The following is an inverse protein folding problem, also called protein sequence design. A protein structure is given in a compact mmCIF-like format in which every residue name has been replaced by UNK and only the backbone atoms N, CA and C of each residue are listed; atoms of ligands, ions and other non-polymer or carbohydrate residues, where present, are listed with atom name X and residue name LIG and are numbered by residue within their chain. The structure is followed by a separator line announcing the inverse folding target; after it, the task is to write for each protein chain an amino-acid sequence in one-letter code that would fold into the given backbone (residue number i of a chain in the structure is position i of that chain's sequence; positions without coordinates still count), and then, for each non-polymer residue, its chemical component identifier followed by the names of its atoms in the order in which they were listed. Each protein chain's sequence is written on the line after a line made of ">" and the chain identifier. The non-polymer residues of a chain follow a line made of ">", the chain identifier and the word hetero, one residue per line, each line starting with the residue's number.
data_IF_145568460626
#
_entry.id   IF_145568460626
#
_cell.length_a   1.000
_cell.length_b   1.000
_cell.length_c   1.000
_cell.angle_alpha   90.00
_cell.angle_beta   90.00
_cell.angle_gamma   90.00
#
_symmetry.space_group_name_H-M   'P 1'
#
loop_
_entity.id
_entity.type
_entity.pdbx_description
1 polymer ?
#
# COMPACT_ATOMS: atom_id res chain seq x y z
N UNK A 1 -9.76 -10.63 -1.80
CA UNK A 1 -8.35 -11.52 -1.82
C UNK A 1 -7.79 -11.71 -0.26
N UNK A 2 -7.04 -12.78 -0.43
CA UNK A 2 -6.33 -12.64 1.24
C UNK A 2 -5.27 -12.24 1.22
N UNK A 3 -4.71 -11.61 2.01
CA UNK A 3 -3.15 -10.83 1.70
C UNK A 3 -2.28 -11.95 2.04
N UNK A 4 -1.03 -11.74 1.14
CA UNK A 4 -0.15 -12.92 0.98
C UNK A 4 0.92 -11.57 0.57
N UNK A 5 2.14 -11.71 1.60
CA UNK A 5 3.42 -10.86 1.96
C UNK A 5 4.01 -11.07 0.88
N UNK A 6 4.49 -12.25 0.22
CA UNK A 6 5.43 -12.96 -0.87
C UNK A 6 4.77 -12.18 -2.30
N UNK A 7 2.99 -12.52 -2.24
CA UNK A 7 2.40 -12.08 -3.79
C UNK A 7 2.61 -10.62 -3.64
N UNK A 8 2.80 -9.54 -2.69
CA UNK A 8 2.51 -8.43 -2.43
C UNK A 8 4.09 -7.74 -3.05
N UNK A 9 5.32 -8.91 -2.54
CA UNK A 9 6.19 -8.18 -2.82
C UNK A 9 6.78 -8.77 -4.00
N UNK A 10 6.16 -9.25 -5.08
CA UNK A 10 6.23 -9.74 -6.38
C UNK A 10 6.26 -8.47 -7.64
N UNK A 11 6.97 -8.64 -8.33
CA UNK A 11 6.79 -7.88 -9.25
C UNK A 11 6.01 -7.90 -10.58
N UNK A 12 5.05 -8.78 -10.52
CA UNK A 12 3.80 -8.94 -11.44
C UNK A 12 2.46 -8.65 -10.26
N UNK A 13 3.17 -8.12 -9.24
CA UNK A 13 1.87 -7.70 -7.97
C UNK A 13 0.92 -6.42 -8.89
N UNK A 14 1.79 -5.45 -9.53
CA UNK A 14 1.37 -4.31 -9.98
C UNK A 14 0.72 -4.36 -11.29
N UNK A 15 0.72 -5.74 -11.98
CA UNK A 15 0.39 -5.82 -13.16
C UNK A 15 -1.35 -5.69 -13.48
N UNK A 16 -1.92 -4.58 -14.64
CA UNK A 16 -2.96 -4.53 -14.21
C UNK A 16 -3.62 -5.89 -14.98
N UNK A 17 -4.59 -6.43 -14.48
CA UNK A 17 -5.18 -7.44 -15.07
C UNK A 17 -6.35 -7.18 -16.14
N UNK A 18 -7.38 -8.43 -16.43
CA UNK A 18 -8.26 -7.82 -17.73
C UNK A 18 -9.77 -7.03 -16.78
N UNK A 19 -9.89 -6.59 -15.74
CA UNK A 19 -10.70 -6.00 -14.56
C UNK A 19 -9.98 -4.75 -14.62
N UNK A 20 -8.70 -4.45 -14.99
CA UNK A 20 -8.14 -2.94 -14.69
C UNK A 20 -8.00 -2.87 -13.24
N UNK A 21 -7.65 -3.88 -12.60
CA UNK A 21 -7.29 -3.85 -11.25
C UNK A 21 -6.09 -4.81 -10.63
N UNK A 22 -5.01 -4.73 -9.64
CA UNK A 22 -3.91 -4.73 -9.39
C UNK A 22 -4.27 -6.23 -8.42
N UNK A 23 -3.12 -7.09 -8.38
CA UNK A 23 -3.29 -7.89 -7.26
C UNK A 23 -2.98 -7.73 -5.98
N UNK A 24 -2.12 -6.35 -5.60
CA UNK A 24 -1.84 -5.74 -4.59
C UNK A 24 -3.07 -4.83 -4.15
N UNK A 25 -4.11 -3.84 -5.12
CA UNK A 25 -5.55 -3.79 -4.63
C UNK A 25 -6.49 -4.47 -4.33
N UNK A 26 -6.62 -6.25 -4.69
CA UNK A 26 -7.63 -6.75 -4.28
C UNK A 26 -7.25 -7.46 -3.28
N UNK A 27 -5.84 -7.51 -2.52
CA UNK A 27 -5.24 -7.75 -1.53
C UNK A 27 -5.92 -6.80 -0.26
N UNK A 28 -6.05 -5.19 -0.58
CA UNK A 28 -5.66 -3.89 0.33
C UNK A 28 -6.92 -4.54 1.88
N UNK A 29 -8.11 -4.67 1.31
CA UNK A 29 -8.81 -4.74 2.74
C UNK A 29 -8.70 -6.01 3.71
N UNK A 30 -8.20 -7.32 3.17
CA UNK A 30 -7.71 -8.07 4.22
C UNK A 30 -5.87 -7.66 5.07
N UNK A 31 -5.54 -7.10 3.66
CA UNK A 31 -4.36 -6.34 4.51
C UNK A 31 -4.33 -5.65 5.95
N UNK A 32 -5.66 -4.33 5.43
CA UNK A 32 -5.50 -3.15 6.77
C UNK A 32 -6.57 -4.05 7.58
N UNK A 33 -7.35 -4.94 7.72
CA UNK A 33 -8.38 -5.77 8.43
C UNK A 33 -7.81 -6.55 9.48
N UNK A 34 -6.76 -7.30 8.85
CA UNK A 34 -6.05 -8.28 9.32
C UNK A 34 -4.31 -7.87 9.70
N UNK A 35 -3.85 -7.39 8.99
CA UNK A 35 -2.46 -7.81 9.03
C UNK A 35 -1.79 -6.41 9.26
N UNK A 36 -2.24 -5.24 9.18
CA UNK A 36 -1.71 -4.00 9.81
C UNK A 36 -2.28 -3.80 11.40
N UNK A 37 -3.32 -3.86 12.02
CA UNK A 37 -3.43 -3.90 13.26
C UNK A 37 -2.32 -4.19 14.38
N UNK A 38 -1.94 -2.99 15.00
CA UNK A 38 -0.86 -3.28 16.31
C UNK A 38 0.58 -3.83 15.29
N UNK A 39 0.73 -3.44 14.38
CA UNK A 39 2.10 -3.52 13.60
C UNK A 39 3.09 -2.64 13.84
N UNK A 40 4.08 -2.68 14.12
CA UNK A 40 4.78 -0.89 14.15
C UNK A 40 5.48 -1.03 12.78
N UNK A 41 6.30 -0.13 12.43
CA UNK A 41 6.63 0.60 10.94
C UNK A 41 7.84 -0.35 10.38
N UNK A 42 8.79 -0.93 11.58
CA UNK A 42 9.05 -2.33 11.11
C UNK A 42 8.30 -3.28 10.57
N UNK A 43 7.64 -3.82 11.35
CA UNK A 43 6.71 -4.82 11.04
C UNK A 43 6.18 -4.77 9.63
N UNK A 44 5.35 -3.35 9.56
CA UNK A 44 5.08 -3.08 8.05
C UNK A 44 6.16 -3.18 6.82
N UNK A 45 7.31 -2.71 6.92
CA UNK A 45 8.14 -2.68 6.15
C UNK A 45 8.95 -4.29 5.93
N UNK A 46 8.66 -4.95 7.31
CA UNK A 46 9.33 -6.43 6.71
C UNK A 46 7.93 -7.49 6.19
N UNK A 47 6.66 -6.77 6.59
CA UNK A 47 5.27 -7.54 5.84
C UNK A 47 4.88 -7.12 4.48
N UNK A 48 5.43 -5.29 3.78
CA UNK A 48 4.81 -5.13 2.90
C UNK A 48 6.28 -4.52 1.87
N UNK A 49 7.59 -5.19 2.28
CA UNK A 49 8.94 -4.16 1.25
C UNK A 49 9.04 -3.03 1.76
N UNK A 50 10.18 -2.94 1.60
CA UNK A 50 10.54 -0.80 0.91
C UNK A 50 9.88 -0.11 0.98
N UNK A 51 9.16 0.64 1.28
CA UNK A 51 7.78 1.67 0.57
C UNK A 51 8.85 2.56 0.04
N UNK A 52 7.58 3.28 -1.11
CA UNK A 52 7.86 4.44 -1.66
C UNK A 52 8.51 5.62 -1.49
N UNK A 53 9.33 6.08 -1.72
CA UNK A 53 9.12 8.01 -1.21
C UNK A 53 9.08 8.81 -2.01
N UNK A 54 8.38 8.41 -2.91
CA UNK A 54 7.23 9.26 -4.29
C UNK A 54 6.06 10.28 -3.74
N UNK A 55 5.21 9.71 -2.45
CA UNK A 55 4.38 10.56 -2.11
C UNK A 55 5.02 10.94 -0.52
N UNK A 56 5.98 10.88 -0.10
CA UNK A 56 6.80 11.11 0.86
C UNK A 56 8.36 11.40 0.51
N UNK A 57 8.97 12.31 -0.26
CA UNK A 57 10.17 12.66 -0.49
C UNK A 57 10.75 12.93 0.64
N UNK A 58 10.43 13.48 1.84
CA UNK A 58 11.45 13.44 2.89
C UNK A 58 12.11 12.86 3.79
N UNK A 59 11.21 11.41 3.74
CA UNK A 59 11.42 10.25 4.49
C UNK A 59 11.47 10.43 5.91
N UNK A 60 11.08 11.38 6.25
CA UNK A 60 11.01 11.65 7.59
C UNK A 60 9.63 11.65 8.43
N UNK A 61 9.06 11.64 7.39
CA UNK A 61 7.59 11.80 7.58
C UNK A 61 6.59 10.36 8.17
N UNK A 62 5.77 10.42 8.76
CA UNK A 62 5.18 9.91 10.27
C UNK A 62 4.54 8.69 9.20
N UNK A 63 4.52 8.17 8.39
CA UNK A 63 4.10 7.52 6.99
C UNK A 63 4.79 6.61 6.32
N UNK A 64 4.38 5.81 5.39
CA UNK A 64 5.04 4.72 4.37
C UNK A 64 4.25 4.56 3.47
N UNK A 65 4.40 5.08 2.32
CA UNK A 65 3.99 5.17 0.65
C UNK A 65 3.89 3.82 0.04
N UNK A 66 3.21 2.69 -0.55
CA UNK A 66 3.42 1.83 -1.47
C UNK A 66 2.44 2.11 -2.52
N UNK A 67 2.98 1.68 -3.46
CA UNK A 67 1.76 1.71 -4.88
C UNK A 67 1.12 0.31 -4.91
N UNK A 68 -0.13 0.95 -5.21
CA UNK A 68 -0.99 -0.53 -4.90
C UNK A 68 -1.27 -0.77 -6.74
N UNK A 69 -1.63 0.35 -7.56
CA UNK A 69 -1.96 -0.03 -8.71
C UNK A 69 -2.65 1.42 -9.79
N UNK A 70 -3.04 1.50 -10.83
CA UNK A 70 -4.08 2.62 -11.51
C UNK A 70 -5.04 3.11 -10.45
N UNK A 71 -5.25 4.55 -10.71
CA UNK A 71 -6.47 4.97 -9.87
C UNK A 71 -7.67 4.20 -10.41
N UNK A 72 -8.77 3.73 -9.25
CA UNK A 72 -10.25 3.32 -9.67
C UNK A 72 -10.70 4.21 -10.58
N UNK A 73 -11.77 3.80 -10.93
CA UNK A 73 -12.94 5.05 -11.52
C UNK A 73 -12.15 6.12 -12.49
N UNK A 74 -10.95 6.13 -12.95
CA UNK A 74 -10.45 6.90 -14.11
C UNK A 74 -10.59 6.18 -15.33
N UNK A 75 -11.46 6.45 -16.47
CA UNK A 75 -11.68 5.90 -17.46
C UNK A 75 -10.37 5.99 -18.27
N UNK A 76 -9.05 7.00 -17.89
CA UNK A 76 -8.03 7.03 -18.61
C UNK A 76 -6.87 6.35 -18.05
N UNK A 77 -6.86 5.91 -16.46
CA UNK A 77 -6.07 5.21 -15.77
C UNK A 77 -4.76 5.48 -16.35
N UNK A 78 -4.25 7.09 -15.89
CA UNK A 78 -3.02 7.80 -16.33
C UNK A 78 -2.32 8.06 -14.54
N UNK A 79 -3.20 8.16 -13.82
CA UNK A 79 -2.84 8.65 -12.32
C UNK A 79 -2.50 6.73 -11.80
N UNK A 80 -1.47 6.94 -10.43
CA UNK A 80 -1.59 5.46 -9.73
C UNK A 80 -2.30 6.12 -8.74
N UNK A 81 -2.64 4.69 -7.89
CA UNK A 81 -3.24 4.83 -6.26
C UNK A 81 -2.38 4.13 -5.39
N UNK A 82 -1.98 5.07 -4.26
CA UNK A 82 -0.96 4.54 -3.48
C UNK A 82 -1.52 4.22 -2.28
N UNK A 83 -1.24 3.51 -1.25
CA UNK A 83 -1.34 3.11 -0.03
C UNK A 83 -0.37 3.93 0.89
N UNK A 84 -1.20 4.74 1.91
CA UNK A 84 -0.49 5.64 2.60
C UNK A 84 -0.63 5.01 4.11
N UNK A 85 0.18 4.56 4.79
CA UNK A 85 0.13 3.95 6.45
C UNK A 85 0.69 5.24 7.19
N UNK A 86 0.04 4.88 7.71
CA UNK A 86 0.35 6.44 9.21
C UNK A 86 0.84 5.55 10.38
N UNK A 87 1.23 6.20 11.30
CA UNK A 87 2.09 5.59 12.55
C UNK A 87 1.58 6.39 13.74
N UNK A 88 1.24 6.32 14.84
CA UNK A 88 1.29 7.02 15.98
C UNK A 88 2.50 7.38 16.61
N UNK A 89 2.81 8.60 17.65
CA UNK A 89 3.89 8.88 18.24
C UNK A 89 4.99 7.70 18.87
N UNK A 90 4.41 6.53 19.43
CA UNK A 90 4.49 5.38 19.58
C UNK A 90 4.89 4.33 18.99
N UNK A 91 5.26 4.88 16.98
CA UNK A 91 5.51 4.27 15.95
C UNK A 91 4.99 2.94 15.82
N UNK A 92 3.36 2.60 16.10
CA UNK A 92 1.95 1.61 15.85
C UNK A 92 1.61 2.15 15.15
N UNK A 93 1.07 1.18 13.78
CA UNK A 93 -0.34 1.85 12.87
C UNK A 93 -0.89 2.22 13.43
N UNK A 94 -1.29 3.63 12.80
CA UNK A 94 -2.52 4.38 13.34
C UNK A 94 -3.98 4.24 12.61
N UNK A 95 -3.02 4.16 11.63
CA UNK A 95 -4.61 4.38 9.99
C UNK A 95 -3.89 4.00 8.61
N UNK A 96 -4.52 4.74 7.90
CA UNK A 96 -4.10 4.65 6.12
C UNK A 96 -5.02 5.53 5.63
N UNK A 97 -4.65 6.08 4.12
CA UNK A 97 -5.38 6.19 3.36
C UNK A 97 -5.21 6.51 1.75
N UNK A 98 -5.92 6.34 0.91
CA UNK A 98 -5.67 5.47 -0.35
C UNK A 98 -6.00 7.51 -0.88
N UNK A 99 -4.58 7.74 -1.71
CA UNK A 99 -4.21 8.79 -2.11
C UNK A 99 -4.15 8.54 -3.92
N UNK A 100 -3.99 9.32 -4.81
CA UNK A 100 -3.94 9.69 -6.31
C UNK A 100 -2.65 10.42 -6.51
N UNK A 101 -1.94 10.18 -7.37
CA UNK A 101 -1.01 11.53 -8.04
C UNK A 101 -1.55 11.79 -9.64
#
# INVERSE_FOLDING_TARGET
>A
MSFSSEVWKSDYALDINDKSVTLRQKMLGDLIDNHLPNKTRRDVIDILGESSNKMDPDRDGPSLSYPTGPQRDSYMAIDSEWLIVTFDSKGYFKGYSLQSD
#
